data_IF_967230556971
#
_entry.id   IF_967230556971
#
_cell.length_a   1.000
_cell.length_b   1.000
_cell.length_c   1.000
_cell.angle_alpha   90.00
_cell.angle_beta   90.00
_cell.angle_gamma   90.00
#
_symmetry.space_group_name_H-M   'P 1'
#
loop_
_entity.id
_entity.type
_entity.pdbx_description
1 polymer ?
#
# COMPACT_ATOMS: atom_id res chain seq x y z
N UNK A 1 15.06 -27.93 -0.62
CA UNK A 1 15.50 -27.00 -1.41
C UNK A 1 14.05 -25.71 -1.75
N UNK A 2 13.99 -24.90 -1.70
CA UNK A 2 13.14 -23.82 -1.68
C UNK A 2 13.02 -23.62 -3.26
N UNK A 3 12.42 -24.85 -3.58
CA UNK A 3 11.43 -24.71 -5.29
C UNK A 3 10.46 -23.59 -5.47
N UNK A 4 9.40 -23.60 -4.16
CA UNK A 4 8.64 -22.55 -4.29
C UNK A 4 8.72 -21.36 -3.98
N UNK A 5 10.10 -20.93 -3.17
CA UNK A 5 10.71 -19.71 -3.60
C UNK A 5 11.28 -18.83 -4.09
N UNK A 6 11.82 -19.64 -5.19
CA UNK A 6 12.55 -19.32 -6.20
C UNK A 6 11.63 -19.06 -7.40
N UNK A 7 10.39 -20.41 -7.75
CA UNK A 7 9.14 -20.02 -8.19
C UNK A 7 8.27 -18.58 -8.04
N UNK A 8 8.18 -18.23 -6.90
CA UNK A 8 7.54 -17.13 -6.70
C UNK A 8 8.33 -15.90 -7.16
N UNK A 9 9.28 -16.44 -6.93
CA UNK A 9 10.30 -14.66 -7.26
C UNK A 9 10.34 -14.59 -8.77
N UNK A 10 10.89 -15.62 -9.40
CA UNK A 10 10.41 -15.88 -11.33
C UNK A 10 9.35 -15.42 -11.18
N UNK A 11 7.83 -15.65 -10.67
CA UNK A 11 6.61 -14.84 -11.02
C UNK A 11 6.78 -13.23 -11.00
N UNK A 12 7.37 -12.95 -9.63
CA UNK A 12 7.73 -11.47 -9.26
C UNK A 12 8.57 -10.82 -10.57
N UNK A 13 9.59 -11.07 -10.90
CA UNK A 13 10.89 -10.36 -11.71
C UNK A 13 10.22 -10.93 -12.73
N UNK A 14 9.52 -10.34 -13.36
CA UNK A 14 9.37 -10.20 -14.87
C UNK A 14 9.35 -8.87 -15.55
N UNK A 15 10.10 -8.68 -16.70
CA UNK A 15 10.51 -7.62 -17.73
C UNK A 15 9.11 -7.02 -17.80
N UNK A 16 7.85 -8.10 -18.15
CA UNK A 16 6.66 -6.99 -18.45
C UNK A 16 5.54 -7.27 -17.26
N UNK A 17 5.42 -5.62 -17.04
CA UNK A 17 4.62 -5.86 -15.27
C UNK A 17 3.10 -6.02 -15.52
N UNK A 18 2.56 -6.35 -17.06
CA UNK A 18 0.82 -6.81 -16.78
C UNK A 18 1.41 -8.50 -16.95
N UNK A 19 2.48 -9.14 -17.14
CA UNK A 19 2.62 -10.91 -16.53
C UNK A 19 3.11 -10.53 -15.04
N UNK A 20 3.64 -9.96 -14.52
CA UNK A 20 4.05 -10.07 -12.92
C UNK A 20 2.85 -10.79 -12.18
N UNK A 21 2.86 -11.61 -11.63
CA UNK A 21 2.25 -11.94 -10.39
C UNK A 21 1.47 -10.24 -9.69
N UNK A 22 0.11 -11.01 -9.38
CA UNK A 22 -0.42 -10.06 -8.58
C UNK A 22 -0.16 -9.96 -6.86
N UNK A 23 -1.07 -9.46 -5.86
CA UNK A 23 -0.46 -9.33 -4.76
C UNK A 23 -1.36 -10.67 -4.18
N UNK A 24 -2.62 -10.86 -4.53
CA UNK A 24 -3.34 -11.53 -4.59
C UNK A 24 -3.10 -13.31 -5.14
N UNK A 25 -3.12 -13.08 -5.90
CA UNK A 25 -2.21 -14.58 -6.11
C UNK A 25 -0.87 -15.02 -5.69
N UNK A 26 0.12 -13.85 -5.57
CA UNK A 26 1.18 -14.39 -4.58
C UNK A 26 0.95 -14.28 -3.34
N UNK A 27 0.23 -14.20 -2.66
CA UNK A 27 -0.70 -14.41 -1.08
C UNK A 27 -1.25 -15.83 -1.32
N UNK A 28 -1.81 -15.93 -2.38
CA UNK A 28 -2.01 -17.74 -2.28
C UNK A 28 -1.13 -18.44 -3.13
N UNK A 29 0.01 -18.19 -3.09
CA UNK A 29 1.02 -19.41 -3.75
C UNK A 29 1.40 -20.34 -2.73
N UNK A 30 2.22 -21.40 -2.97
CA UNK A 30 2.65 -22.40 -1.82
C UNK A 30 3.71 -21.99 -1.10
N UNK A 31 4.09 -21.24 -1.57
CA UNK A 31 5.20 -20.44 -0.52
C UNK A 31 4.77 -20.24 0.82
N UNK A 32 3.71 -19.31 0.53
CA UNK A 32 3.35 -19.00 1.84
C UNK A 32 1.82 -19.71 2.22
N UNK A 33 1.81 -20.94 2.04
CA UNK A 33 0.09 -21.74 2.36
C UNK A 33 0.17 -21.80 3.81
N UNK A 34 1.72 -21.60 4.49
CA UNK A 34 1.04 -22.05 6.13
C UNK A 34 0.56 -20.93 6.76
N UNK A 35 0.83 -19.36 6.13
CA UNK A 35 0.53 -18.48 6.63
C UNK A 35 -0.77 -17.69 5.96
N UNK A 36 -1.26 -18.29 4.83
CA UNK A 36 -2.39 -17.47 3.70
C UNK A 36 -3.68 -17.99 4.48
N UNK A 37 -4.24 -16.62 4.69
CA UNK A 37 -5.58 -16.40 5.50
C UNK A 37 -6.43 -15.20 4.57
N UNK A 38 -7.40 -15.92 4.06
CA UNK A 38 -7.83 -14.62 3.44
C UNK A 38 -9.07 -13.56 4.36
N UNK A 39 -9.60 -14.05 5.64
CA UNK A 39 -9.74 -13.12 6.53
C UNK A 39 -8.94 -12.15 7.68
N UNK A 40 -7.67 -12.49 7.72
CA UNK A 40 -6.60 -11.64 8.14
C UNK A 40 -6.09 -11.02 7.34
N UNK A 41 -6.39 -10.88 5.52
CA UNK A 41 -5.69 -10.21 4.26
C UNK A 41 -6.53 -9.12 3.94
N UNK A 42 -7.25 -8.18 4.72
CA UNK A 42 -8.28 -6.66 4.48
C UNK A 42 -7.72 -6.34 2.90
N UNK A 43 -8.81 -5.74 2.34
CA UNK A 43 -8.68 -4.90 0.82
C UNK A 43 -9.10 -3.24 1.79
N UNK A 44 -8.43 -1.99 1.76
CA UNK A 44 -8.62 -1.07 1.88
C UNK A 44 -10.28 -0.82 1.07
N UNK A 45 -11.53 -0.42 1.79
CA UNK A 45 -12.70 0.07 0.98
C UNK A 45 -12.55 1.51 0.52
N UNK A 46 -11.78 2.25 0.92
CA UNK A 46 -11.59 3.29 0.16
C UNK A 46 -10.71 3.97 -0.49
N UNK A 47 -10.40 4.38 -1.88
CA UNK A 47 -9.16 4.17 -2.31
C UNK A 47 -8.58 5.65 -1.89
N UNK A 48 -7.00 5.82 -1.69
CA UNK A 48 -6.61 6.90 -0.89
C UNK A 48 -6.68 7.73 -2.43
N UNK A 49 -7.14 9.34 -1.89
CA UNK A 49 -7.29 10.42 -2.71
C UNK A 49 -5.96 11.48 -2.88
N UNK A 50 -5.21 11.23 -4.29
CA UNK A 50 -4.50 12.41 -4.89
C UNK A 50 -4.80 13.31 -5.32
N UNK A 51 -6.03 13.90 -5.12
CA UNK A 51 -6.23 15.37 -5.42
C UNK A 51 -4.95 16.10 -4.67
N UNK A 52 -4.76 16.65 -3.94
CA UNK A 52 -3.46 17.40 -3.93
C UNK A 52 -1.98 17.52 -5.06
N UNK A 53 -1.74 16.17 -5.82
CA UNK A 53 -1.07 16.59 -7.05
C UNK A 53 -1.72 17.05 -8.10
N UNK A 54 -2.77 17.44 -8.62
CA UNK A 54 -3.64 17.98 -9.28
C UNK A 54 -3.32 19.63 -8.77
N UNK A 55 -2.89 19.94 -7.74
CA UNK A 55 -3.00 21.13 -7.48
C UNK A 55 -1.05 22.00 -6.98
N UNK A 56 -0.99 23.23 -7.85
CA UNK A 56 0.09 23.61 -7.34
C UNK A 56 0.34 23.76 -6.03
N UNK A 57 0.91 22.93 -5.28
CA UNK A 57 1.36 23.80 -3.74
C UNK A 57 2.41 24.34 -3.40
N UNK A 58 2.12 25.37 -2.93
CA UNK A 58 3.05 26.12 -2.15
C UNK A 58 3.85 25.78 -0.79
N UNK A 59 4.98 25.84 -0.25
CA UNK A 59 5.23 25.03 1.19
C UNK A 59 5.13 25.91 1.76
N UNK A 60 4.28 26.94 2.12
CA UNK A 60 2.92 27.64 2.95
C UNK A 60 1.66 26.81 3.37
N UNK A 61 1.53 26.20 1.62
CA UNK A 61 -0.10 25.06 1.87
C UNK A 61 0.37 24.24 2.04
N UNK A 62 1.60 23.09 2.02
CA UNK A 62 1.90 22.45 2.54
C UNK A 62 1.95 22.01 4.28
N UNK A 63 2.63 23.39 4.62
CA UNK A 63 2.86 23.27 6.06
C UNK A 63 1.50 23.78 7.03
N UNK A 64 0.57 24.16 6.00
CA UNK A 64 -0.76 24.66 6.52
C UNK A 64 -1.46 23.23 6.69
N UNK A 65 -1.20 22.69 5.52
CA UNK A 65 -2.17 21.10 5.32
C UNK A 65 -2.02 20.27 6.33
N UNK A 66 -0.22 20.11 6.65
CA UNK A 66 0.19 19.21 7.96
C UNK A 66 -0.28 19.56 9.37
N UNK A 67 -0.38 21.51 8.92
CA UNK A 67 -0.75 21.53 10.83
C UNK A 67 -2.04 21.35 10.78
N UNK A 68 -3.06 21.07 9.86
CA UNK A 68 -4.19 20.92 10.49
C UNK A 68 -4.59 19.40 10.61
N UNK A 69 -3.95 18.62 10.17
CA UNK A 69 -3.82 17.29 10.27
C UNK A 69 -3.27 17.23 11.78
N UNK A 70 -2.50 18.10 12.29
CA UNK A 70 -1.94 17.36 13.58
C UNK A 70 -2.76 18.20 14.35
N UNK A 71 -3.20 19.17 14.47
CA UNK A 71 -4.73 19.68 15.29
C UNK A 71 -5.53 18.60 15.30
N UNK A 72 -6.26 18.07 13.94
CA UNK A 72 -7.21 16.83 13.88
C UNK A 72 -6.62 16.05 15.16
N UNK A 73 -5.50 15.10 14.48
CA UNK A 73 -5.20 14.12 15.70
C UNK A 73 -4.99 14.56 17.64
N UNK A 74 -4.46 15.66 17.50
CA UNK A 74 -4.24 16.60 18.76
C UNK A 74 -5.31 17.53 18.97
N UNK A 75 -6.52 17.11 19.54
CA UNK A 75 -7.62 18.30 19.83
C UNK A 75 -7.13 18.94 21.10
N UNK A 76 -6.27 18.35 21.97
CA UNK A 76 -5.91 19.59 23.21
C UNK A 76 -5.08 20.91 22.79
N UNK A 77 -4.72 20.86 21.68
CA UNK A 77 -4.54 22.06 20.68
C UNK A 77 -5.05 22.81 20.11
N UNK A 78 -6.21 22.33 19.81
CA UNK A 78 -7.60 23.21 19.77
C UNK A 78 -7.71 24.56 20.37
N UNK A 79 -7.36 25.28 20.73
CA UNK A 79 -7.68 26.44 21.63
C UNK A 79 -8.76 27.64 20.96
#
# INVERSE_FOLDING_TARGET
MHCAAIDLVEKMLTFNPSQRITVEDALAHPYFASLHDTSDEPVCMKPFSFDFEKHVLTGEHVKELIYREVLALNPEYQT
#
